data_IF_624422609752
#
_entry.id   IF_624422609752
#
_cell.length_a   1.000
_cell.length_b   1.000
_cell.length_c   1.000
_cell.angle_alpha   90.00
_cell.angle_beta   90.00
_cell.angle_gamma   90.00
#
_symmetry.space_group_name_H-M   'P 1'
#
loop_
_entity.id
_entity.type
_entity.pdbx_description
1 polymer ?
#
# COMPACT_ATOMS: atom_id res chain seq x y z
N UNK A 1 -7.04 -7.45 39.37
CA UNK A 1 -5.84 -6.73 39.19
C UNK A 1 -4.67 -7.10 39.66
N UNK A 2 -3.83 -7.97 39.09
CA UNK A 2 -2.84 -8.49 40.10
C UNK A 2 -1.77 -7.31 40.39
N UNK A 3 -1.17 -7.35 41.29
CA UNK A 3 0.10 -6.36 41.83
C UNK A 3 1.15 -6.48 41.37
N UNK A 4 1.64 -5.39 40.75
CA UNK A 4 3.32 -5.50 40.29
C UNK A 4 4.29 -5.35 41.19
N UNK A 5 4.96 -6.65 41.48
CA UNK A 5 5.85 -6.21 42.44
C UNK A 5 7.28 -6.36 41.80
N UNK A 6 8.57 -5.49 42.34
CA UNK A 6 9.27 -5.29 41.31
C UNK A 6 10.88 -5.52 42.70
N UNK A 7 12.01 -6.87 42.38
CA UNK A 7 13.08 -6.86 43.01
C UNK A 7 13.44 -5.26 43.33
N UNK A 8 14.51 -5.04 44.30
CA UNK A 8 15.02 -3.96 44.40
C UNK A 8 16.47 -4.16 43.27
N UNK A 9 16.69 -5.05 42.13
CA UNK A 9 17.60 -4.79 41.51
C UNK A 9 17.00 -4.57 40.09
N UNK A 10 16.22 -4.68 39.86
CA UNK A 10 14.63 -4.17 39.03
C UNK A 10 14.67 -2.78 39.16
N UNK A 11 13.85 -2.16 40.23
CA UNK A 11 13.88 -1.21 40.81
C UNK A 11 14.89 -0.17 40.35
N UNK A 12 16.37 -0.79 40.80
CA UNK A 12 17.07 0.14 40.64
C UNK A 12 17.66 0.36 38.97
N UNK A 13 17.41 -0.97 37.95
CA UNK A 13 17.68 -0.85 37.27
C UNK A 13 16.85 0.39 36.18
N UNK A 14 15.55 0.10 36.75
CA UNK A 14 14.46 0.79 36.26
C UNK A 14 14.38 2.57 36.46
N UNK A 15 15.11 3.11 37.68
CA UNK A 15 15.38 4.25 37.90
C UNK A 15 16.40 5.02 37.08
N UNK A 16 17.25 3.85 36.98
CA UNK A 16 18.86 4.41 35.83
C UNK A 16 18.18 4.69 34.92
N UNK A 17 16.93 3.58 33.87
CA UNK A 17 16.53 3.57 33.02
C UNK A 17 15.96 5.13 32.92
N UNK A 18 15.08 5.63 33.85
CA UNK A 18 14.19 6.85 34.07
C UNK A 18 14.56 7.98 33.62
N UNK A 19 15.78 8.04 34.29
CA UNK A 19 16.53 8.96 34.37
C UNK A 19 17.48 9.49 33.39
N UNK A 20 17.57 8.12 31.92
CA UNK A 20 18.68 8.24 30.74
C UNK A 20 18.22 9.08 29.79
N UNK A 21 18.47 9.99 29.52
CA UNK A 21 18.11 11.21 28.87
C UNK A 21 18.83 10.27 27.17
N UNK A 22 19.45 9.94 27.06
CA UNK A 22 19.84 8.75 25.59
C UNK A 22 18.87 8.21 24.98
N UNK A 23 17.99 8.00 25.61
CA UNK A 23 16.82 6.97 24.91
C UNK A 23 15.24 7.48 25.33
N UNK A 24 14.76 8.18 24.92
CA UNK A 24 13.50 8.78 25.83
C UNK A 24 12.23 8.01 25.60
N UNK A 25 12.26 7.09 24.71
CA UNK A 25 11.58 5.60 24.86
C UNK A 25 11.67 4.92 25.70
N UNK A 26 13.16 4.75 26.20
CA UNK A 26 13.51 3.68 27.29
C UNK A 26 12.80 3.80 28.60
N UNK A 27 13.50 5.60 28.63
CA UNK A 27 12.77 6.18 29.77
C UNK A 27 11.22 6.09 30.26
N UNK A 28 10.71 6.32 29.08
CA UNK A 28 9.68 6.34 29.41
C UNK A 28 8.87 5.02 29.54
N UNK A 29 9.55 4.10 29.26
CA UNK A 29 9.12 2.17 29.55
C UNK A 29 9.23 2.28 31.05
N UNK A 30 10.67 2.63 31.59
CA UNK A 30 10.71 2.56 32.68
C UNK A 30 9.55 3.14 33.50
N UNK A 31 9.93 4.35 33.53
CA UNK A 31 8.65 5.42 34.18
C UNK A 31 7.30 4.56 34.07
N UNK A 32 6.84 4.39 33.34
CA UNK A 32 5.59 3.23 33.43
C UNK A 32 5.54 2.00 34.37
N UNK A 33 6.32 1.14 34.62
CA UNK A 33 6.80 0.14 35.12
C UNK A 33 6.96 0.54 37.14
N UNK A 34 7.45 1.76 37.31
CA UNK A 34 7.72 2.21 38.51
C UNK A 34 6.52 2.60 38.99
N UNK A 35 5.76 3.41 38.22
CA UNK A 35 4.49 3.58 38.26
C UNK A 35 3.49 2.72 38.90
N UNK A 36 4.05 1.70 38.02
CA UNK A 36 2.87 0.38 38.27
C UNK A 36 3.07 -0.40 39.40
N UNK A 37 4.12 -0.28 39.52
CA UNK A 37 4.65 -0.97 40.61
C UNK A 37 4.33 -0.37 41.92
N UNK A 38 3.69 1.01 41.94
CA UNK A 38 3.23 2.04 43.06
C UNK A 38 2.10 1.32 43.98
N UNK A 39 2.32 1.53 45.40
CA UNK A 39 0.77 0.95 45.91
C UNK A 39 -0.37 2.03 44.88
N UNK A 40 -1.92 1.54 44.84
CA UNK A 40 -2.72 1.61 44.74
C UNK A 40 -2.74 2.53 42.99
N UNK A 41 -1.78 2.17 41.96
CA UNK A 41 -1.21 2.04 40.89
C UNK A 41 -2.98 1.85 39.97
N UNK A 42 -2.99 2.87 39.74
CA UNK A 42 -4.10 3.12 38.16
C UNK A 42 -3.91 3.44 37.49
N UNK A 43 -4.20 2.70 36.61
CA UNK A 43 -3.78 2.40 35.08
C UNK A 43 -4.40 3.84 34.08
N UNK A 44 -4.96 4.40 34.57
CA UNK A 44 -5.74 5.94 34.43
C UNK A 44 -5.21 6.51 34.48
N UNK A 45 -5.03 6.69 36.12
CA UNK A 45 -3.67 7.64 36.68
C UNK A 45 -2.48 7.96 36.08
N UNK A 46 -1.51 7.08 35.85
CA UNK A 46 -0.72 6.71 35.33
C UNK A 46 -0.44 7.19 33.71
N UNK A 47 -1.81 7.23 33.15
CA UNK A 47 -1.85 7.15 31.89
C UNK A 47 -1.85 8.80 31.45
N UNK A 48 -2.97 9.36 32.50
CA UNK A 48 -3.45 10.59 32.60
C UNK A 48 -1.90 11.51 32.78
N UNK A 49 -0.93 11.20 33.94
CA UNK A 49 -0.09 12.19 34.32
C UNK A 49 1.01 12.13 33.80
N UNK A 50 1.38 11.08 32.65
CA UNK A 50 2.22 10.57 31.43
C UNK A 50 1.73 11.09 30.31
N UNK A 51 0.86 11.26 29.60
CA UNK A 51 -0.13 11.92 29.00
C UNK A 51 0.08 10.85 27.67
N UNK A 52 -0.08 9.69 28.15
CA UNK A 52 -0.08 8.58 27.11
C UNK A 52 -1.97 7.58 27.07
N UNK A 53 -1.90 6.93 26.47
CA UNK A 53 -3.34 6.10 26.52
C UNK A 53 -2.58 4.88 26.89
N UNK A 54 -4.27 4.73 28.42
CA UNK A 54 -4.50 3.75 28.94
C UNK A 54 -4.03 2.29 28.76
N UNK A 55 -4.23 2.13 27.57
CA UNK A 55 -3.64 1.09 26.15
C UNK A 55 -1.92 0.73 26.12
N UNK A 56 -1.18 2.02 25.89
CA UNK A 56 0.19 1.99 26.16
C UNK A 56 0.84 1.96 27.77
N UNK A 57 0.28 2.27 28.34
CA UNK A 57 0.45 1.52 29.74
C UNK A 57 0.27 -0.18 30.08
N UNK A 58 -1.17 -0.79 29.54
CA UNK A 58 -1.39 -2.00 29.88
C UNK A 58 -0.28 -3.16 28.94
N UNK A 59 0.05 -2.51 27.59
CA UNK A 59 0.79 -3.07 26.91
C UNK A 59 1.77 -3.55 27.48
N UNK A 60 2.68 -2.21 27.97
CA UNK A 60 3.90 -2.11 28.85
C UNK A 60 4.17 -3.02 29.83
N UNK A 61 2.98 -2.69 30.82
CA UNK A 61 2.72 -3.57 32.21
C UNK A 61 3.08 -5.11 31.59
N UNK A 62 2.12 -5.76 30.50
CA UNK A 62 1.59 -6.95 30.17
C UNK A 62 2.90 -7.78 29.93
N UNK A 63 4.03 -6.69 29.23
CA UNK A 63 5.36 -6.87 28.40
C UNK A 63 6.30 -7.26 29.67
N UNK A 64 6.52 -6.53 30.39
CA UNK A 64 7.54 -6.19 32.22
C UNK A 64 7.12 -7.57 32.75
N UNK A 65 5.47 -8.17 32.70
CA UNK A 65 5.33 -9.37 33.82
C UNK A 65 5.61 -10.64 32.60
N UNK A 66 5.75 -10.37 31.48
CA UNK A 66 6.37 -11.82 30.20
C UNK A 66 7.77 -12.01 30.66
N UNK A 67 8.66 -10.76 30.35
CA UNK A 67 10.09 -10.93 29.61
C UNK A 67 10.59 -9.38 31.24
N UNK A 68 10.14 -9.14 31.83
CA UNK A 68 11.14 -8.72 32.89
C UNK A 68 11.79 -7.13 32.39
N UNK A 69 12.81 -6.85 32.50
CA UNK A 69 13.46 -6.00 32.30
C UNK A 69 13.90 -5.80 30.46
N UNK A 70 14.11 -7.39 29.94
CA UNK A 70 14.42 -7.67 28.62
C UNK A 70 13.08 -7.05 27.95
N UNK A 71 12.27 -7.63 28.49
CA UNK A 71 10.63 -7.21 27.81
C UNK A 71 10.55 -5.19 27.58
N UNK A 72 11.60 -4.67 28.18
CA UNK A 72 11.34 -2.96 28.08
C UNK A 72 12.64 -2.65 26.96
N UNK A 73 13.60 -3.59 27.20
CA UNK A 73 15.28 -3.33 26.61
C UNK A 73 14.96 -4.07 24.67
N UNK A 74 14.53 -4.98 24.70
CA UNK A 74 14.74 -5.90 23.62
C UNK A 74 13.62 -6.05 22.86
N UNK A 75 13.25 -5.81 21.66
CA UNK A 75 12.85 -5.48 20.42
C UNK A 75 11.99 -4.35 19.83
N UNK A 76 12.44 -4.35 18.91
CA UNK A 76 11.86 -3.16 17.53
C UNK A 76 10.28 -3.63 17.64
N UNK A 77 9.33 -2.75 17.27
CA UNK A 77 8.07 -2.99 16.99
C UNK A 77 7.68 -4.99 16.74
N UNK A 78 7.08 -5.79 17.53
CA UNK A 78 6.81 -7.06 16.74
C UNK A 78 6.20 -7.04 15.88
N UNK A 79 6.22 -7.08 14.13
CA UNK A 79 5.46 -6.95 13.16
C UNK A 79 4.23 -7.46 13.55
N UNK A 80 3.09 -7.43 12.94
CA UNK A 80 1.69 -7.83 13.19
C UNK A 80 2.20 -9.29 13.12
N UNK A 81 1.89 -10.57 13.41
CA UNK A 81 1.93 -11.67 13.41
C UNK A 81 1.67 -12.45 12.33
N UNK A 82 2.43 -13.01 11.46
CA UNK A 82 1.98 -13.27 9.97
C UNK A 82 1.30 -14.78 9.69
N UNK A 83 0.05 -14.36 9.40
CA UNK A 83 -0.83 -15.32 8.85
C UNK A 83 0.32 -16.21 7.93
N UNK A 84 0.61 -17.39 8.68
CA UNK A 84 1.03 -18.53 7.91
C UNK A 84 0.13 -19.02 6.85
N UNK A 85 0.74 -19.06 5.68
CA UNK A 85 -0.26 -19.53 4.49
C UNK A 85 -0.03 -21.33 4.12
N UNK A 86 -1.23 -21.84 4.99
CA UNK A 86 -1.36 -23.13 4.28
C UNK A 86 -2.14 -23.38 3.25
N UNK A 87 -1.09 -24.01 2.33
CA UNK A 87 -1.57 -24.30 0.59
C UNK A 87 -2.15 -25.53 0.84
N UNK A 88 -3.34 -25.52 0.19
CA UNK A 88 -3.87 -27.01 -0.58
C UNK A 88 -3.39 -28.12 -1.47
N UNK A 89 -3.15 -28.64 -1.72
CA UNK A 89 -2.68 -29.56 -3.04
C UNK A 89 -2.44 -29.32 -4.12
N UNK A 90 -4.27 -28.62 -4.45
CA UNK A 90 -4.46 -28.08 -5.06
C UNK A 90 -3.86 -26.88 -5.68
N UNK A 91 -4.38 -25.72 -4.76
CA UNK A 91 -3.76 -24.60 -5.04
C UNK A 91 -2.04 -24.41 -5.09
N UNK A 92 -1.64 -25.43 -4.46
CA UNK A 92 -0.04 -25.74 -4.42
C UNK A 92 0.64 -25.76 -6.05
N UNK A 93 -0.49 -26.65 -6.69
CA UNK A 93 -0.29 -27.43 -8.39
C UNK A 93 -0.59 -26.16 -8.72
N UNK A 94 -2.13 -25.48 -8.60
CA UNK A 94 -2.10 -24.41 -9.65
C UNK A 94 -0.80 -22.83 -9.47
N UNK A 95 -0.22 -22.97 -8.37
CA UNK A 95 0.55 -21.90 -8.29
C UNK A 95 1.71 -22.23 -9.26
N UNK A 96 2.20 -23.90 -8.76
CA UNK A 96 2.98 -23.75 -9.28
C UNK A 96 3.08 -24.02 -10.83
N UNK A 97 2.38 -24.46 -11.69
CA UNK A 97 1.84 -23.98 -12.80
C UNK A 97 2.17 -22.28 -13.60
N UNK A 98 1.31 -21.74 -12.56
CA UNK A 98 1.30 -20.44 -13.12
C UNK A 98 2.51 -19.28 -12.64
N UNK A 99 3.44 -20.06 -11.66
CA UNK A 99 5.11 -19.96 -12.07
C UNK A 99 5.54 -20.16 -13.33
N UNK A 100 5.15 -20.65 -13.72
CA UNK A 100 6.16 -21.36 -15.44
C UNK A 100 5.14 -20.19 -16.44
N UNK A 101 4.48 -19.91 -16.22
CA UNK A 101 3.64 -19.60 -17.34
C UNK A 101 4.67 -18.46 -18.08
N UNK A 102 4.77 -18.24 -19.54
CA UNK A 102 5.43 -17.26 -20.32
C UNK A 102 4.44 -16.63 -20.86
N UNK A 103 2.94 -16.84 -21.00
CA UNK A 103 2.53 -16.02 -21.49
C UNK A 103 1.68 -15.39 -20.32
N UNK A 104 1.77 -14.69 -20.14
CA UNK A 104 1.07 -13.89 -18.51
C UNK A 104 0.14 -13.02 -19.05
N UNK A 105 -1.08 -12.90 -19.56
CA UNK A 105 -2.20 -11.97 -19.18
C UNK A 105 -3.04 -11.18 -18.38
N UNK A 106 -1.95 -11.31 -17.09
CA UNK A 106 -2.65 -10.70 -15.71
C UNK A 106 -1.02 -9.60 -15.44
N UNK A 107 -0.14 -9.64 -16.25
CA UNK A 107 1.10 -8.82 -16.01
C UNK A 107 1.79 -9.13 -14.21
N UNK A 108 2.05 -9.87 -14.52
CA UNK A 108 2.86 -10.55 -13.09
C UNK A 108 2.35 -11.62 -12.57
N UNK A 109 1.44 -12.58 -13.17
CA UNK A 109 1.06 -13.58 -12.54
C UNK A 109 1.93 -14.88 -12.08
N UNK A 110 2.89 -14.93 -12.82
CA UNK A 110 4.30 -15.27 -12.39
C UNK A 110 5.10 -15.00 -11.08
N UNK A 111 5.14 -13.92 -11.11
CA UNK A 111 5.76 -13.33 -9.63
C UNK A 111 4.91 -13.68 -8.76
N UNK A 112 3.51 -13.21 -8.38
CA UNK A 112 2.69 -13.06 -7.77
C UNK A 112 2.90 -14.61 -6.67
N UNK A 113 2.62 -15.85 -8.57
CA UNK A 113 2.98 -17.03 -7.59
C UNK A 113 3.71 -17.77 -7.23
N UNK A 114 4.84 -17.30 -7.48
CA UNK A 114 6.63 -17.73 -7.07
C UNK A 114 6.65 -16.90 -5.00
N UNK A 115 6.41 -15.50 -5.20
CA UNK A 115 6.20 -14.62 -3.81
C UNK A 115 4.94 -16.06 -2.99
N UNK A 116 3.97 -16.39 -3.54
CA UNK A 116 2.85 -17.02 -2.60
C UNK A 116 3.92 -18.70 -2.19
N UNK A 117 4.09 -18.87 -2.92
CA UNK A 117 4.76 -20.05 -2.74
C UNK A 117 5.60 -20.27 -1.54
N UNK A 118 6.93 -19.10 -2.18
CA UNK A 118 7.98 -18.85 -0.91
C UNK A 118 7.65 -18.43 0.08
N UNK A 119 6.32 -17.86 0.11
CA UNK A 119 5.80 -17.66 1.74
C UNK A 119 5.11 -18.85 2.19
N UNK A 120 4.70 -19.64 1.50
CA UNK A 120 4.06 -21.07 1.80
C UNK A 120 4.93 -21.83 2.38
N UNK A 121 6.40 -22.03 2.44
CA UNK A 121 7.56 -22.41 2.47
C UNK A 121 8.48 -22.39 3.86
N UNK A 122 7.50 -21.40 4.88
CA UNK A 122 8.14 -20.74 6.13
C UNK A 122 8.79 -19.27 5.84
N UNK A 123 9.36 -18.93 4.55
CA UNK A 123 10.15 -17.92 3.92
C UNK A 123 9.33 -16.27 4.76
N UNK A 124 10.19 -15.22 5.33
CA UNK A 124 9.91 -14.46 6.06
C UNK A 124 9.73 -13.36 4.56
N UNK A 125 8.58 -12.24 4.78
CA UNK A 125 8.91 -11.20 3.72
C UNK A 125 10.14 -10.52 3.01
N UNK A 126 10.60 -10.47 4.11
CA UNK A 126 12.36 -9.79 4.02
C UNK A 126 13.30 -10.52 3.26
N UNK A 127 12.96 -12.21 3.25
CA UNK A 127 13.96 -12.69 2.70
C UNK A 127 13.47 -13.41 1.23
N UNK A 128 11.69 -13.25 1.27
CA UNK A 128 11.62 -13.31 -0.03
C UNK A 128 11.34 -12.31 -1.09
N UNK A 129 11.48 -10.90 -0.46
CA UNK A 129 11.65 -9.77 -1.30
C UNK A 129 13.40 -9.89 -2.02
N UNK A 130 14.25 -10.33 -0.72
CA UNK A 130 15.83 -10.00 -1.39
C UNK A 130 15.59 -11.37 -1.99
N UNK A 131 15.28 -12.56 -2.39
CA UNK A 131 15.16 -13.48 -3.46
C UNK A 131 14.68 -13.11 -4.71
N UNK A 132 13.59 -12.56 -4.38
CA UNK A 132 12.82 -12.35 -5.85
C UNK A 132 13.11 -10.91 -5.99
N UNK A 133 14.25 -10.14 -5.50
CA UNK A 133 14.54 -8.77 -6.01
C UNK A 133 13.36 -7.87 -6.66
N UNK A 134 12.16 -7.90 -5.21
CA UNK A 134 11.30 -6.90 -5.09
C UNK A 134 11.37 -6.13 -3.50
N UNK A 135 10.45 -5.02 -3.64
CA UNK A 135 10.13 -4.47 -2.26
C UNK A 135 9.12 -5.37 -1.35
N UNK A 136 9.41 -5.68 -0.17
CA UNK A 136 9.06 -6.30 0.91
C UNK A 136 7.61 -5.76 1.01
N UNK A 137 6.94 -4.93 0.53
CA UNK A 137 5.70 -4.17 -0.26
C UNK A 137 5.34 -4.74 -0.70
N UNK A 138 5.61 -4.85 -1.92
CA UNK A 138 5.05 -6.15 -2.78
C UNK A 138 4.54 -7.36 -2.26
N UNK A 139 5.71 -8.24 -1.48
CA UNK A 139 4.85 -9.23 -0.96
C UNK A 139 4.31 -9.34 0.19
N UNK A 140 4.20 -8.47 0.70
CA UNK A 140 3.02 -8.18 1.83
C UNK A 140 1.91 -8.09 0.95
N UNK A 141 2.10 -7.07 0.06
CA UNK A 141 0.12 -6.94 -0.83
C UNK A 141 0.17 -8.36 -1.31
N UNK A 142 0.76 -8.61 -2.04
CA UNK A 142 0.41 -9.96 -2.30
C UNK A 142 -0.20 -10.99 -1.60
N UNK A 143 0.67 -11.36 -0.35
CA UNK A 143 0.20 -12.16 0.73
C UNK A 143 -0.91 -11.99 1.47
N UNK A 144 -1.24 -10.84 1.58
CA UNK A 144 -2.59 -10.30 2.48
C UNK A 144 -3.81 -10.47 0.93
N UNK A 145 -3.48 -10.05 -0.08
CA UNK A 145 -4.82 -10.23 -1.19
C UNK A 145 -4.84 -12.29 -0.84
N UNK A 146 -4.03 -12.86 -1.06
CA UNK A 146 -4.06 -14.29 -1.00
C UNK A 146 -4.77 -14.94 0.14
N UNK A 147 -4.34 -14.31 1.33
CA UNK A 147 -4.95 -14.74 2.51
C UNK A 147 -6.41 -14.38 2.47
N UNK A 148 -6.99 -13.50 1.98
CA UNK A 148 -8.58 -12.78 1.66
C UNK A 148 -8.97 -13.28 0.55
N UNK A 149 -8.45 -13.55 -0.42
CA UNK A 149 -9.16 -14.02 -1.99
C UNK A 149 -8.54 -15.25 -2.35
N UNK A 150 -7.88 -15.96 -1.90
CA UNK A 150 -6.92 -17.03 -2.29
C UNK A 150 -6.03 -16.88 -3.81
N UNK A 151 -6.40 -17.94 -4.96
CA UNK A 151 -6.34 -17.89 -6.12
C UNK A 151 -6.65 -16.79 -6.70
N UNK A 152 -7.99 -16.34 -6.62
CA UNK A 152 -8.85 -14.88 -7.20
C UNK A 152 -8.06 -14.13 -6.77
N UNK A 153 -7.44 -13.75 -5.95
CA UNK A 153 -6.92 -12.20 -5.30
C UNK A 153 -5.33 -12.02 -5.88
N UNK A 154 -4.68 -13.23 -6.81
CA UNK A 154 -3.57 -13.23 -7.39
C UNK A 154 -3.89 -12.77 -9.48
N UNK A 155 -5.19 -13.20 -9.48
CA UNK A 155 -5.37 -13.10 -11.46
C UNK A 155 -5.78 -12.02 -11.52
N UNK A 156 -5.39 -10.16 -11.13
CA UNK A 156 -5.52 -9.17 -10.63
C UNK A 156 -5.01 -8.72 -12.74
N UNK A 157 -6.13 -8.67 -13.28
CA UNK A 157 -5.86 -7.87 -14.59
C UNK A 157 -5.03 -6.64 -14.58
N UNK A 158 -5.05 -6.08 -15.84
CA UNK A 158 -4.18 -4.74 -16.30
C UNK A 158 -5.69 -4.07 -15.47
N UNK A 159 -4.72 -2.76 -14.54
CA UNK A 159 -6.07 -1.76 -14.20
C UNK A 159 -6.30 -0.92 -15.57
N UNK A 160 -7.69 -1.20 -15.67
CA UNK A 160 -8.03 -0.30 -16.37
C UNK A 160 -7.99 0.92 -15.97
N UNK A 161 -7.55 1.99 -16.78
CA UNK A 161 -6.60 3.08 -16.33
C UNK A 161 -8.13 3.91 -15.42
N UNK A 162 -7.75 5.12 -15.24
CA UNK A 162 -9.04 6.57 -14.78
C UNK A 162 -9.82 6.32 -16.21
N UNK A 163 -11.02 5.92 -15.88
CA UNK A 163 -12.29 5.83 -16.58
C UNK A 163 -12.46 6.77 -17.47
N UNK A 164 -11.98 6.84 -18.96
CA UNK A 164 -12.09 7.99 -20.03
C UNK A 164 -13.47 8.60 -19.68
N UNK A 165 -12.67 10.07 -19.17
CA UNK A 165 -14.09 10.86 -18.74
C UNK A 165 -14.62 11.72 -20.32
N UNK A 166 -13.96 11.24 -21.11
CA UNK A 166 -14.58 11.63 -22.49
C UNK A 166 -15.11 10.41 -23.23
N UNK A 167 -16.79 10.66 -23.25
CA UNK A 167 -17.59 9.66 -23.83
C UNK A 167 -17.46 9.08 -25.23
N UNK A 168 -17.75 8.21 -25.98
CA UNK A 168 -17.57 7.95 -27.13
C UNK A 168 -18.39 9.06 -28.18
N UNK A 169 -19.66 9.16 -27.64
CA UNK A 169 -20.40 10.51 -28.52
C UNK A 169 -19.60 11.65 -28.53
N UNK A 170 -18.41 12.03 -27.50
CA UNK A 170 -17.61 13.34 -27.39
C UNK A 170 -16.73 12.90 -28.53
N UNK A 171 -16.00 12.08 -28.81
CA UNK A 171 -14.95 11.56 -29.39
C UNK A 171 -15.86 11.42 -30.85
N UNK A 172 -16.47 11.07 -31.26
CA UNK A 172 -17.27 11.12 -32.61
C UNK A 172 -17.57 12.27 -33.07
N UNK A 173 -18.50 13.38 -32.46
CA UNK A 173 -18.67 14.56 -32.69
C UNK A 173 -17.36 15.40 -32.70
N UNK A 174 -16.02 15.14 -32.79
CA UNK A 174 -15.08 15.88 -32.85
C UNK A 174 -14.53 15.51 -34.11
N UNK A 175 -14.39 13.82 -34.39
CA UNK A 175 -14.15 13.46 -35.79
C UNK A 175 -14.71 13.47 -36.71
N UNK A 176 -16.50 13.83 -36.21
CA UNK A 176 -17.56 14.44 -37.70
C UNK A 176 -16.98 15.52 -37.78
N UNK A 177 -16.96 16.48 -37.10
CA UNK A 177 -16.58 17.93 -37.09
C UNK A 177 -15.84 18.15 -37.23
N UNK A 178 -14.36 17.74 -37.25
CA UNK A 178 -13.11 17.80 -37.99
C UNK A 178 -12.91 16.92 -39.36
N UNK A 179 -13.92 15.91 -39.75
CA UNK A 179 -13.53 16.06 -41.72
C UNK A 179 -15.09 16.60 -42.04
N UNK A 180 -16.16 17.14 -41.52
CA UNK A 180 -17.19 17.47 -42.43
C UNK A 180 -17.70 18.97 -42.14
N UNK A 181 -16.87 19.44 -41.14
CA UNK A 181 -17.23 21.16 -40.83
C UNK A 181 -15.75 21.93 -41.11
N UNK A 182 -16.19 23.01 -40.94
CA UNK A 182 -15.04 23.68 -41.21
C UNK A 182 -15.38 25.02 -39.87
N UNK A 183 -14.27 25.57 -39.39
CA UNK A 183 -14.12 26.27 -38.16
C UNK A 183 -14.54 28.01 -38.78
N UNK A 184 -15.94 28.40 -39.02
CA UNK A 184 -16.30 29.31 -39.22
C UNK A 184 -15.18 30.33 -39.99
N UNK A 185 -14.50 31.42 -39.73
CA UNK A 185 -14.05 32.48 -40.32
C UNK A 185 -12.18 31.61 -40.19
N UNK A 186 -11.94 30.62 -39.68
CA UNK A 186 -10.64 30.02 -40.66
C UNK A 186 -11.03 28.62 -41.20
N UNK A 187 -9.55 28.79 -42.15
CA UNK A 187 -9.55 27.95 -43.02
C UNK A 187 -9.36 26.74 -42.76
N UNK A 188 -9.11 26.16 -41.17
CA UNK A 188 -9.07 25.06 -40.86
C UNK A 188 -8.64 24.60 -39.47
N UNK A 189 -8.72 23.92 -38.82
CA UNK A 189 -9.35 22.87 -37.51
C UNK A 189 -7.77 23.36 -36.88
N UNK A 190 -7.80 23.77 -35.79
CA UNK A 190 -6.78 24.39 -34.88
C UNK A 190 -7.45 23.42 -33.64
N UNK A 191 -6.81 22.86 -32.65
CA UNK A 191 -6.75 22.22 -31.39
C UNK A 191 -7.61 23.23 -30.43
N UNK A 192 -7.10 24.64 -30.27
CA UNK A 192 -7.93 25.71 -30.20
C UNK A 192 -9.07 25.89 -30.28
N UNK A 193 -9.24 26.31 -31.95
CA UNK A 193 -10.90 26.06 -32.95
C UNK A 193 -11.60 25.12 -31.97
N UNK A 194 -11.11 23.79 -32.29
CA UNK A 194 -11.60 22.75 -32.37
C UNK A 194 -12.25 22.47 -30.22
N UNK A 195 -11.37 22.85 -29.62
CA UNK A 195 -11.76 22.86 -28.37
C UNK A 195 -12.89 23.57 -27.81
N UNK A 196 -12.62 24.97 -28.07
CA UNK A 196 -13.79 25.95 -28.52
C UNK A 196 -15.62 25.21 -28.90
N UNK A 197 -15.32 24.63 -30.25
CA UNK A 197 -16.69 24.17 -30.83
C UNK A 197 -16.77 22.82 -29.82
N UNK A 198 -16.23 22.34 -29.32
CA UNK A 198 -16.64 20.16 -28.57
C UNK A 198 -16.74 20.48 -27.11
N UNK A 199 -16.25 21.96 -26.65
CA UNK A 199 -16.26 22.29 -25.35
C UNK A 199 -15.44 21.26 -24.54
N UNK A 200 -14.45 20.43 -25.29
CA UNK A 200 -13.34 19.73 -24.81
C UNK A 200 -11.98 20.37 -24.79
N UNK A 201 -10.82 19.65 -23.97
CA UNK A 201 -10.02 20.31 -23.41
C UNK A 201 -9.02 20.28 -24.76
N UNK A 202 -7.68 21.08 -24.63
CA UNK A 202 -7.20 21.48 -26.85
C UNK A 202 -6.34 19.76 -26.28
N UNK A 203 -5.96 19.84 -25.26
CA UNK A 203 -4.88 18.05 -24.82
C UNK A 203 -5.81 16.95 -25.18
N UNK A 204 -7.42 16.87 -24.92
CA UNK A 204 -8.11 15.82 -25.33
C UNK A 204 -8.31 16.24 -27.11
N UNK A 205 -8.36 17.05 -27.38
CA UNK A 205 -8.41 16.73 -28.84
C UNK A 205 -6.99 16.19 -29.68
N UNK A 206 -5.81 16.96 -29.09
CA UNK A 206 -5.16 16.48 -29.63
C UNK A 206 -4.29 15.11 -29.58
N UNK A 207 -5.32 14.46 -28.29
CA UNK A 207 -5.51 12.65 -27.81
C UNK A 207 -6.54 12.06 -29.51
N UNK A 208 -7.55 12.80 -29.54
CA UNK A 208 -8.01 12.05 -30.26
C UNK A 208 -7.58 12.39 -31.81
N UNK A 209 -7.07 13.66 -31.90
CA UNK A 209 -6.66 13.35 -33.66
C UNK A 209 -5.66 13.03 -33.65
N UNK A 210 -4.82 12.58 -33.01
CA UNK A 210 -3.41 11.43 -32.90
C UNK A 210 -4.00 10.10 -33.18
N UNK A 211 -5.35 9.73 -32.05
CA UNK A 211 -5.45 8.12 -32.13
C UNK A 211 -6.29 7.94 -33.88
N UNK A 212 -7.01 9.00 -34.28
CA UNK A 212 -7.33 8.77 -35.55
C UNK A 212 -6.87 9.30 -36.37
N UNK A 213 -5.73 9.43 -36.03
CA UNK A 213 -4.24 10.02 -37.38
C UNK A 213 -4.90 11.43 -38.31
N UNK A 214 -5.79 12.26 -37.39
CA UNK A 214 -6.39 13.43 -37.98
C UNK A 214 -5.68 14.39 -38.07
N UNK A 215 -5.09 15.03 -39.14
CA UNK A 215 -4.06 16.11 -39.69
C UNK A 215 -4.98 17.23 -40.40
N UNK A 216 -5.59 18.09 -39.47
CA UNK A 216 -6.52 18.80 -40.15
C UNK A 216 -5.62 20.08 -40.37
N UNK A 217 -4.34 20.28 -40.17
CA UNK A 217 -3.79 21.34 -40.47
C UNK A 217 -2.61 21.30 -41.97
N UNK A 218 -2.78 19.87 -42.07
CA UNK A 218 -2.22 19.44 -43.65
C UNK A 218 -3.66 19.12 -44.68
N UNK A 219 -4.45 19.03 -44.49
CA UNK A 219 -5.78 18.98 -45.56
C UNK A 219 -5.83 20.41 -46.59
N UNK A 220 -5.73 19.82 -47.91
CA UNK A 220 -6.08 20.94 -48.85
C UNK A 220 -7.12 21.37 -48.40
N UNK A 221 -7.08 23.19 -48.78
CA UNK A 221 -8.44 23.83 -48.53
C UNK A 221 -9.47 22.97 -49.71
N UNK A 222 -10.70 23.29 -49.60
CA UNK A 222 -11.29 23.33 -50.72
C UNK A 222 -11.68 23.79 -51.82
N UNK A 223 -11.12 23.41 -52.65
CA UNK A 223 -11.00 23.76 -53.96
C UNK A 223 -12.75 24.75 -54.35
N UNK A 224 -12.43 26.14 -54.41
CA UNK A 224 -13.33 26.85 -54.70
C UNK A 224 -13.91 27.27 -56.41
N UNK A 225 -14.33 26.34 -56.83
CA UNK A 225 -14.72 25.85 -58.07
C UNK A 225 -15.87 25.92 -58.32
#
# INVERSE_FOLDING_TARGET
MTELILTDEERERLTRWSDDDESPARAMRAEIILRCASPHAATERIAADLGISSMTVGKWRTRFLRNRLDGLTEGGRPGRPKIDIDLTDQERAQLSEWATVDDDPYEGLPLRSTIILACASGKTNEEVAADLNVHADTVSKWRNRFVRHRLDGLLSSQRRGRPTTITPEQIEQVVRATLLESPGSATRWSRATMARHSGLSKSSIGRIWRTFELRPHLQEPPDDR
#
